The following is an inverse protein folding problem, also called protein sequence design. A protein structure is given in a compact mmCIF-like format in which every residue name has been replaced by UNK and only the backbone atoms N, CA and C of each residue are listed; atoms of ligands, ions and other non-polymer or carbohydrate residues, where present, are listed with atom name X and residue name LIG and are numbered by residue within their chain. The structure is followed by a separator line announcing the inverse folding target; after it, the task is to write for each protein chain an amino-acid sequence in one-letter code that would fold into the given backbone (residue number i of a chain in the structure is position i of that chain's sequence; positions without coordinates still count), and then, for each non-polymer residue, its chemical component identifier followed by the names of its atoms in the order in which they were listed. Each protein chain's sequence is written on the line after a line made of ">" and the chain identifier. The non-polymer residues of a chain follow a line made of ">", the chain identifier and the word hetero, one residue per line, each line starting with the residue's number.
data_IF_828203225369
#
_entry.id   IF_828203225369
#
_cell.length_a   1.000
_cell.length_b   1.000
_cell.length_c   1.000
_cell.angle_alpha   90.00
_cell.angle_beta   90.00
_cell.angle_gamma   90.00
#
_symmetry.space_group_name_H-M   'P 1'
#
loop_
_entity.id
_entity.type
_entity.pdbx_description
1 polymer ?
#
# COMPACT_ATOMS: atom_id res chain seq x y z
N UNK A 1 -19.24 -8.44 -25.35
CA UNK A 1 -19.54 -9.06 -24.57
C UNK A 1 -21.14 -8.92 -24.47
N UNK A 2 -21.64 -9.82 -24.90
CA UNK A 2 -23.38 -9.72 -25.18
C UNK A 2 -23.83 -8.65 -23.79
N UNK A 3 -25.04 -7.86 -23.96
CA UNK A 3 -25.70 -7.01 -22.81
C UNK A 3 -26.33 -8.23 -22.10
N UNK A 4 -26.76 -8.72 -21.96
CA UNK A 4 -27.45 -10.34 -21.62
C UNK A 4 -26.62 -10.90 -20.36
N UNK A 5 -25.07 -10.88 -20.57
CA UNK A 5 -24.32 -11.64 -19.50
C UNK A 5 -24.24 -10.20 -18.68
N UNK A 6 -23.91 -8.97 -19.03
CA UNK A 6 -24.04 -8.02 -18.03
C UNK A 6 -25.12 -7.56 -16.96
N UNK A 7 -26.32 -7.64 -17.94
CA UNK A 7 -27.58 -7.90 -17.18
C UNK A 7 -27.74 -8.92 -16.07
N UNK A 8 -27.69 -9.80 -16.40
CA UNK A 8 -27.12 -10.97 -15.68
C UNK A 8 -26.04 -11.32 -13.85
N UNK A 9 -25.24 -10.67 -13.85
CA UNK A 9 -23.80 -10.01 -13.60
C UNK A 9 -24.21 -9.22 -12.58
N UNK A 10 -24.95 -7.92 -13.17
CA UNK A 10 -25.65 -6.58 -12.23
C UNK A 10 -26.76 -7.79 -11.20
N UNK A 11 -27.61 -8.60 -11.46
CA UNK A 11 -28.51 -9.49 -10.50
C UNK A 11 -27.77 -10.13 -9.42
N UNK A 12 -26.22 -10.82 -9.52
CA UNK A 12 -25.46 -11.17 -8.37
C UNK A 12 -24.69 -9.92 -7.78
N UNK A 13 -24.98 -8.71 -8.25
CA UNK A 13 -23.76 -7.59 -7.54
C UNK A 13 -23.04 -7.64 -8.13
N UNK A 14 -22.80 -7.69 -9.55
CA UNK A 14 -21.29 -7.69 -10.24
C UNK A 14 -21.75 -6.95 -11.50
N UNK A 15 -21.16 -5.71 -11.37
CA UNK A 15 -20.81 -5.07 -12.97
C UNK A 15 -19.89 -4.87 -13.39
N UNK A 16 -19.32 -4.85 -15.23
CA UNK A 16 -18.50 -4.82 -15.68
C UNK A 16 -18.16 -3.74 -16.31
N UNK A 17 -17.13 -2.76 -15.96
CA UNK A 17 -16.51 -1.93 -16.64
C UNK A 17 -15.80 -1.99 -18.19
N UNK A 18 -15.95 -2.03 -19.10
CA UNK A 18 -14.95 -1.39 -19.69
C UNK A 18 -14.02 -0.19 -20.26
N UNK A 19 -12.82 -0.16 -19.66
CA UNK A 19 -12.23 1.06 -20.26
C UNK A 19 -10.74 0.48 -21.65
N UNK A 20 -10.48 1.36 -22.05
CA UNK A 20 -9.04 1.65 -22.47
C UNK A 20 -8.11 0.83 -21.73
N UNK A 21 -8.14 0.04 -21.58
CA UNK A 21 -6.85 -1.07 -21.34
C UNK A 21 -7.31 -2.38 -20.21
N UNK A 22 -8.35 -2.45 -20.42
CA UNK A 22 -9.09 -3.93 -19.98
C UNK A 22 -10.20 -3.69 -19.77
N UNK A 23 -10.58 -4.90 -18.82
CA UNK A 23 -11.86 -5.35 -18.36
C UNK A 23 -12.14 -5.12 -16.92
N UNK A 24 -12.79 -4.08 -16.23
CA UNK A 24 -13.09 -4.14 -14.87
C UNK A 24 -14.18 -5.14 -14.26
N UNK A 25 -14.50 -5.78 -13.06
CA UNK A 25 -15.02 -6.47 -12.77
C UNK A 25 -15.29 -5.83 -11.00
N UNK A 26 -16.43 -5.66 -10.50
CA UNK A 26 -16.96 -4.80 -9.49
C UNK A 26 -17.92 -5.36 -8.46
N UNK A 27 -17.44 -6.31 -7.64
CA UNK A 27 -18.92 -6.33 -6.44
C UNK A 27 -19.87 -5.24 -6.71
N UNK A 28 -20.84 -4.99 -7.15
CA UNK A 28 -21.51 -4.18 -6.40
C UNK A 28 -22.54 -4.42 -5.27
N UNK A 29 -22.77 -3.63 -4.03
CA UNK A 29 -23.68 -4.45 -3.08
C UNK A 29 -24.98 -4.22 -3.88
N UNK A 30 -25.68 -5.27 -3.01
CA UNK A 30 -26.93 -5.19 -3.56
C UNK A 30 -28.02 -4.13 -3.07
N UNK A 31 -28.21 -3.53 -4.55
CA UNK A 31 -28.49 -1.44 -4.58
C UNK A 31 -29.99 -1.97 -3.95
N UNK A 32 -30.39 -1.96 -3.27
CA UNK A 32 -31.80 -1.94 -1.83
C UNK A 32 -31.51 -0.45 -2.45
N UNK A 33 -31.64 0.81 -3.24
CA UNK A 33 -31.89 2.10 -3.78
C UNK A 33 -29.91 2.48 -3.90
N UNK A 34 -30.01 3.40 -5.18
CA UNK A 34 -29.07 4.20 -5.18
C UNK A 34 -29.26 4.83 -3.77
N UNK A 35 -28.34 4.69 -2.85
CA UNK A 35 -28.19 5.77 -1.76
C UNK A 35 -27.41 6.83 -2.47
N UNK A 36 -26.96 8.17 -2.83
CA UNK A 36 -26.37 8.97 -2.57
C UNK A 36 -24.50 8.42 -1.80
N UNK A 37 -23.95 8.27 -2.74
CA UNK A 37 -22.21 8.00 -1.86
C UNK A 37 -22.92 8.80 -0.21
N UNK A 38 -22.36 7.90 0.70
CA UNK A 38 -22.89 8.32 1.98
C UNK A 38 -21.53 9.12 2.48
N UNK A 39 -21.67 9.76 2.30
CA UNK A 39 -20.77 10.93 2.97
C UNK A 39 -20.00 10.19 4.07
N UNK A 40 -18.60 9.72 3.87
CA UNK A 40 -18.03 9.11 4.88
C UNK A 40 -17.53 10.26 6.37
N UNK A 41 -17.92 9.50 7.18
CA UNK A 41 -17.94 10.15 8.82
C UNK A 41 -16.96 11.31 9.06
N UNK A 42 -17.55 11.81 9.49
CA UNK A 42 -16.33 13.07 10.48
C UNK A 42 -15.07 12.71 10.84
N UNK A 43 -14.87 11.44 10.89
CA UNK A 43 -13.23 11.07 10.82
C UNK A 43 -13.32 9.50 10.24
N UNK A 44 -11.92 9.72 9.49
CA UNK A 44 -12.15 8.35 8.63
C UNK A 44 -10.62 7.85 8.26
N UNK A 45 -10.17 7.26 8.71
CA UNK A 45 -8.64 6.67 8.42
C UNK A 45 -8.98 5.47 7.35
N UNK A 46 -7.94 5.30 6.05
CA UNK A 46 -7.78 4.09 5.48
C UNK A 46 -6.98 3.59 5.86
N UNK A 47 -6.79 1.93 6.29
CA UNK A 47 -5.71 0.82 6.53
C UNK A 47 -5.61 0.35 5.07
N UNK A 48 -4.21 0.11 5.08
CA UNK A 48 -4.20 -0.24 3.38
C UNK A 48 -3.36 -1.75 3.83
N UNK A 49 -3.61 -2.82 3.46
CA UNK A 49 -2.57 -4.04 3.97
C UNK A 49 -2.69 -5.09 2.36
N UNK A 50 -1.38 -5.58 2.29
CA UNK A 50 -1.48 -6.75 1.42
C UNK A 50 -2.05 -7.81 2.27
N UNK A 51 -2.75 -8.76 1.72
CA UNK A 51 -3.22 -10.66 2.58
C UNK A 51 -2.21 -10.73 1.57
N UNK A 52 -1.96 -12.30 1.95
CA UNK A 52 -1.25 -12.94 1.11
C UNK A 52 -2.21 -13.82 -0.24
N UNK A 53 -1.69 -13.90 -1.43
CA UNK A 53 -2.58 -13.96 -2.50
C UNK A 53 -3.47 -13.19 -3.05
N UNK A 54 -4.24 -12.08 -2.73
CA UNK A 54 -5.03 -10.97 -3.13
C UNK A 54 -3.98 -9.68 -3.65
N UNK A 55 -4.90 -9.09 -4.30
CA UNK A 55 -4.31 -7.47 -5.13
C UNK A 55 -4.91 -6.58 -3.86
N UNK A 56 -4.06 -5.97 -2.67
CA UNK A 56 -4.22 -4.69 -2.19
C UNK A 56 -5.55 -4.40 -1.60
N UNK A 57 -5.84 -5.07 -0.06
CA UNK A 57 -7.14 -4.94 0.14
C UNK A 57 -7.21 -3.47 1.12
N UNK A 58 -7.95 -2.62 0.50
CA UNK A 58 -8.13 -1.26 1.13
C UNK A 58 -9.51 -1.35 2.66
N UNK A 59 -8.73 -1.64 3.83
CA UNK A 59 -9.29 -1.71 5.00
C UNK A 59 -9.91 -0.48 5.33
N UNK A 60 -11.33 0.26 5.42
CA UNK A 60 -11.60 2.08 5.88
C UNK A 60 -11.60 1.84 7.02
N UNK A 61 -10.51 1.96 8.17
CA UNK A 61 -11.23 2.37 9.57
C UNK A 61 -11.44 3.55 10.19
N UNK A 62 -13.11 3.75 10.05
CA UNK A 62 -13.52 4.85 10.92
C UNK A 62 -14.65 5.46 10.01
N UNK A 63 -15.27 4.90 11.77
CA UNK A 63 -17.16 5.11 11.30
C UNK A 63 -17.94 4.21 10.68
N UNK A 64 -18.85 3.47 11.13
CA UNK A 64 -19.57 2.78 10.18
C UNK A 64 -19.51 2.25 8.78
N UNK A 65 -18.68 2.30 7.93
CA UNK A 65 -18.73 1.35 7.10
C UNK A 65 -17.55 -0.17 6.98
N UNK A 66 -17.90 -1.19 6.42
CA UNK A 66 -17.69 -2.33 7.04
C UNK A 66 -16.12 -2.52 5.47
N UNK A 67 -15.04 -2.91 6.69
CA UNK A 67 -14.17 -3.27 5.30
C UNK A 67 -13.76 -3.74 4.23
N UNK A 68 -15.21 -4.66 4.26
CA UNK A 68 -15.21 -5.65 3.21
C UNK A 68 -15.97 -4.95 1.94
N UNK A 69 -16.63 -3.65 1.96
CA UNK A 69 -17.10 -2.79 0.99
C UNK A 69 -16.27 -2.28 -0.53
N UNK A 70 -14.79 -1.99 -0.37
CA UNK A 70 -14.34 -1.55 -1.31
C UNK A 70 -13.33 -2.10 -1.70
N UNK A 71 -13.73 -3.15 -2.84
CA UNK A 71 -12.49 -3.38 -3.88
C UNK A 71 -12.15 -2.59 -4.63
N UNK A 72 -11.20 -1.78 -4.96
CA UNK A 72 -9.94 -0.81 -5.97
C UNK A 72 -8.78 -0.94 -5.23
N UNK A 73 -8.56 -0.35 -7.01
CA UNK A 73 -6.65 -0.49 -7.04
C UNK A 73 -6.58 0.70 -6.47
N UNK A 74 -5.00 0.05 -5.58
CA UNK A 74 -4.41 1.23 -4.65
C UNK A 74 -4.05 2.63 -5.41
N UNK A 75 -3.60 2.47 -6.94
CA UNK A 75 -3.05 3.65 -7.66
C UNK A 75 -4.74 4.28 -8.33
N UNK A 76 -6.00 4.04 -7.79
CA UNK A 76 -7.24 4.72 -8.53
C UNK A 76 -8.43 4.22 -7.51
N UNK A 77 -8.32 5.18 -6.71
CA UNK A 77 -9.46 5.24 -5.73
C UNK A 77 -10.58 5.72 -5.92
N UNK A 78 -11.25 5.97 -6.89
CA UNK A 78 -12.50 6.73 -7.58
C UNK A 78 -13.44 6.67 -6.78
N UNK A 79 -14.22 5.63 -5.70
CA UNK A 79 -14.95 5.63 -4.94
C UNK A 79 -15.40 6.19 -3.45
N UNK A 80 -13.44 7.32 -3.42
CA UNK A 80 -13.57 8.25 -2.01
C UNK A 80 -13.09 9.53 -2.69
N UNK A 81 -14.24 10.14 -2.52
CA UNK A 81 -14.27 11.64 -2.59
C UNK A 81 -12.65 12.49 -2.10
N UNK A 82 -12.48 13.43 -2.99
CA UNK A 82 -11.52 14.34 -2.67
C UNK A 82 -11.50 15.12 -1.38
N UNK A 83 -10.31 15.34 -0.71
CA UNK A 83 -10.31 16.12 1.10
C UNK A 83 -11.47 15.19 1.69
N UNK A 84 -11.36 13.87 1.42
CA UNK A 84 -12.19 13.16 2.88
C UNK A 84 -12.03 12.52 3.76
N UNK A 85 -10.64 12.24 3.60
CA UNK A 85 -10.15 11.01 4.71
C UNK A 85 -9.15 12.02 5.32
N UNK A 86 -8.62 11.90 6.72
CA UNK A 86 -7.98 12.41 7.78
C UNK A 86 -6.52 11.65 7.70
N UNK A 87 -6.54 10.07 7.64
CA UNK A 87 -5.31 9.81 7.67
C UNK A 87 -5.23 8.18 7.07
N UNK A 88 -4.30 7.97 5.87
CA UNK A 88 -3.58 6.73 5.56
C UNK A 88 -2.91 5.98 6.09
N UNK A 89 -2.57 4.61 6.34
CA UNK A 89 -1.67 4.13 6.96
C UNK A 89 -1.56 2.62 5.97
N UNK A 90 -0.19 2.55 5.72
CA UNK A 90 0.02 1.72 4.30
C UNK A 90 1.19 0.72 5.82
N UNK A 91 0.90 -0.47 5.62
CA UNK A 91 1.50 -2.36 6.27
C UNK A 91 2.17 -2.76 5.35
N UNK A 92 3.26 -3.05 5.02
CA UNK A 92 3.93 -3.74 3.98
C UNK A 92 3.06 -3.49 2.46
N UNK A 93 2.75 -2.23 2.41
CA UNK A 93 2.20 -2.09 0.40
C UNK A 93 2.74 -1.33 0.15
N UNK A 94 4.06 -0.57 0.26
CA UNK A 94 4.25 0.51 -0.52
C UNK A 94 5.43 -0.18 -1.58
N UNK A 95 6.16 -1.15 -0.66
CA UNK A 95 7.15 -1.66 -1.49
C UNK A 95 7.05 -2.96 -2.90
N UNK A 96 5.75 -3.30 -2.55
CA UNK A 96 5.05 -4.05 -3.59
C UNK A 96 4.33 -2.79 -4.94
N UNK A 97 4.40 -1.66 -5.25
CA UNK A 97 4.46 -0.96 -5.76
C UNK A 97 5.35 -0.65 -6.67
N UNK A 98 5.13 -1.28 -8.34
CA UNK A 98 6.01 -0.46 -8.95
C UNK A 98 6.12 1.24 -8.96
N UNK A 99 7.78 1.29 -9.51
CA UNK A 99 7.87 2.59 -9.72
C UNK A 99 7.03 3.04 -11.32
N UNK A 100 6.34 3.16 -11.72
CA UNK A 100 5.50 3.17 -12.83
C UNK A 100 4.06 3.88 -12.27
N UNK A 101 3.58 3.21 -11.03
CA UNK A 101 2.74 2.77 -10.44
C UNK A 101 2.56 3.92 -9.58
N UNK A 102 3.70 4.04 -8.73
CA UNK A 102 3.86 4.77 -7.29
C UNK A 102 3.61 6.45 -6.98
N UNK A 103 3.97 6.78 -8.60
CA UNK A 103 3.59 8.06 -8.93
C UNK A 103 2.12 8.59 -8.98
N UNK A 104 1.37 7.60 -9.69
CA UNK A 104 -0.66 8.00 -9.96
C UNK A 104 -0.88 7.33 -7.80
N UNK A 105 -0.14 6.56 -7.72
CA UNK A 105 -0.83 5.81 -6.00
C UNK A 105 -0.72 7.06 -4.94
N UNK A 106 0.07 7.79 -5.04
CA UNK A 106 0.78 8.72 -4.31
C UNK A 106 -0.13 10.01 -4.61
N UNK A 107 -0.78 10.34 -5.73
CA UNK A 107 -0.84 11.32 -6.08
C UNK A 107 -2.68 11.00 -5.57
N UNK A 108 -3.45 9.64 -5.99
CA UNK A 108 -4.29 9.40 -5.67
C UNK A 108 -4.52 9.60 -4.09
N UNK A 109 -3.72 8.93 -3.24
CA UNK A 109 -3.75 9.20 -1.90
C UNK A 109 -3.57 11.18 -1.19
N UNK A 110 -3.00 11.42 -2.16
CA UNK A 110 -3.45 12.82 -1.99
C UNK A 110 -4.16 13.33 -2.01
N UNK A 111 -4.82 13.17 -3.04
CA UNK A 111 -6.07 13.56 -3.40
C UNK A 111 -7.17 13.12 -2.10
N UNK A 112 -7.65 12.12 -1.76
CA UNK A 112 -8.23 11.76 -0.45
C UNK A 112 -8.02 12.37 0.58
N UNK A 113 -7.44 12.85 1.02
CA UNK A 113 -6.35 13.18 1.79
C UNK A 113 -7.15 14.54 2.16
N UNK A 114 -7.34 15.04 3.45
CA UNK A 114 -7.91 16.52 4.05
C UNK A 114 -6.70 17.44 3.77
N UNK A 115 -6.77 18.41 3.60
CA UNK A 115 -5.78 19.55 4.47
C UNK A 115 -5.15 18.99 6.34
N UNK A 116 -3.40 19.10 5.80
CA UNK A 116 -2.74 18.33 6.86
C UNK A 116 -3.66 16.71 7.24
N UNK A 117 -3.84 16.37 6.48
CA UNK A 117 -4.16 14.65 6.64
C UNK A 117 -2.91 14.03 6.64
N UNK A 118 -3.02 13.32 7.17
CA UNK A 118 -1.49 12.22 7.17
C UNK A 118 -1.34 10.84 6.68
N UNK A 119 -0.20 10.62 5.64
CA UNK A 119 0.03 9.35 5.24
C UNK A 119 1.15 8.47 5.43
N UNK A 120 0.93 7.46 6.77
CA UNK A 120 2.40 6.10 7.65
C UNK A 120 2.03 5.45 6.59
N UNK A 121 3.37 5.18 6.00
CA UNK A 121 4.40 4.44 5.63
C UNK A 121 4.80 3.18 6.56
N UNK A 122 4.59 1.85 6.91
CA UNK A 122 4.58 1.20 7.80
C UNK A 122 5.87 -0.11 7.64
N UNK A 123 6.99 0.28 7.95
CA UNK A 123 7.85 -1.25 7.38
C UNK A 123 8.11 -1.08 6.19
N UNK A 124 9.00 -0.15 5.73
CA UNK A 124 9.38 0.14 4.36
C UNK A 124 10.72 -0.74 4.23
N UNK A 125 11.48 -1.41 3.63
CA UNK A 125 12.93 -1.88 3.19
C UNK A 125 13.67 -0.61 3.20
N UNK A 126 14.53 -0.72 4.21
CA UNK A 126 15.65 0.43 3.66
C UNK A 126 17.11 -0.29 2.96
N UNK A 127 16.88 -0.12 2.20
CA UNK A 127 18.24 -0.73 1.30
C UNK A 127 19.38 -0.65 1.23
N UNK A 128 19.55 0.90 1.88
CA UNK A 128 20.91 1.07 2.44
C UNK A 128 21.17 0.54 3.48
N UNK A 129 20.38 0.96 4.66
CA UNK A 129 20.63 -0.26 5.92
C UNK A 129 20.79 -1.69 5.63
N UNK A 130 20.22 -2.23 5.17
CA UNK A 130 20.63 -3.92 4.54
C UNK A 130 21.30 -3.92 3.86
N UNK A 131 21.98 -3.42 2.85
CA UNK A 131 23.42 -3.60 2.27
C UNK A 131 24.65 -3.18 2.65
N UNK A 132 24.33 -1.98 3.84
CA UNK A 132 25.54 -1.86 4.99
C UNK A 132 25.85 -3.10 5.80
N UNK A 133 24.72 -4.05 6.45
CA UNK A 133 24.46 -5.10 7.08
C UNK A 133 25.43 -6.08 6.72
N UNK A 134 24.99 -6.11 5.43
CA UNK A 134 25.45 -7.39 4.67
C UNK A 134 26.95 -7.27 4.31
N UNK A 135 27.39 -5.96 4.08
CA UNK A 135 28.24 -5.79 3.55
C UNK A 135 29.59 -5.83 4.45
N UNK A 136 29.36 -5.30 6.36
CA UNK A 136 29.75 -5.29 7.31
C UNK A 136 29.92 -6.53 7.96
N UNK A 137 28.79 -7.48 7.69
CA UNK A 137 29.03 -9.18 7.76
C UNK A 137 30.39 -9.52 7.12
N UNK A 138 30.17 -9.71 6.27
CA UNK A 138 31.59 -10.23 5.12
C UNK A 138 33.07 -10.02 6.31
N UNK A 139 32.72 -8.62 6.29
CA UNK A 139 34.18 -7.87 6.98
C UNK A 139 34.66 -8.37 8.51
N UNK A 140 33.50 -8.55 9.36
CA UNK A 140 33.51 -9.10 10.98
C UNK A 140 33.69 -10.98 11.29
N UNK A 141 33.73 -11.35 10.26
CA UNK A 141 33.37 -13.19 9.86
C UNK A 141 32.09 -13.65 10.25
N UNK A 142 31.91 -14.98 9.99
CA UNK A 142 30.97 -15.93 10.42
C UNK A 142 30.01 -15.16 11.41
N UNK A 143 28.39 -15.20 11.19
CA UNK A 143 27.83 -14.68 12.11
C UNK A 143 27.34 -12.99 12.82
N UNK A 144 28.38 -12.32 11.86
CA UNK A 144 28.58 -10.96 12.17
C UNK A 144 27.53 -10.31 11.59
N UNK A 145 26.38 -10.55 11.12
CA UNK A 145 25.35 -9.58 10.29
C UNK A 145 24.69 -10.31 9.61
N UNK A 146 24.16 -9.61 8.49
CA UNK A 146 22.87 -10.34 7.56
C UNK A 146 23.37 -11.05 6.94
N UNK A 147 23.37 -12.43 6.49
CA UNK A 147 23.32 -13.46 5.18
C UNK A 147 22.53 -13.22 4.15
N UNK A 148 23.10 -13.66 3.05
CA UNK A 148 22.44 -13.04 1.72
C UNK A 148 20.94 -13.72 1.82
N UNK A 149 20.31 -14.17 2.56
CA UNK A 149 19.49 -15.15 2.53
C UNK A 149 18.56 -14.23 3.05
N UNK A 150 18.36 -13.58 4.68
CA UNK A 150 18.13 -12.26 4.71
C UNK A 150 17.94 -11.24 4.15
N UNK A 151 18.87 -10.70 2.72
CA UNK A 151 18.53 -10.04 1.81
C UNK A 151 17.85 -10.18 1.15
N UNK A 152 17.57 -11.37 0.67
CA UNK A 152 16.62 -11.83 -0.22
C UNK A 152 15.05 -11.88 0.69
N UNK A 153 15.08 -11.74 2.03
CA UNK A 153 13.80 -12.09 2.55
C UNK A 153 13.51 -10.48 2.82
N UNK A 154 14.00 -9.54 2.54
CA UNK A 154 13.69 -8.25 2.91
C UNK A 154 13.41 -7.83 1.32
N UNK A 155 14.17 -8.30 0.44
CA UNK A 155 13.56 -7.86 -1.02
C UNK A 155 12.88 -8.35 -1.84
N UNK A 156 12.70 -9.93 -1.46
CA UNK A 156 11.86 -10.49 -2.67
C UNK A 156 10.91 -11.15 -1.67
N UNK A 157 10.71 -11.27 -0.27
CA UNK A 157 10.18 -11.96 0.62
C UNK A 157 10.18 -13.69 1.18
N UNK A 158 10.03 -14.40 1.74
CA UNK A 158 10.47 -15.54 2.05
C UNK A 158 10.48 -16.90 1.15
N UNK A 159 12.05 -17.05 0.82
CA UNK A 159 12.30 -17.89 -0.25
C UNK A 159 12.16 -19.46 0.06
N UNK A 160 11.99 -19.44 1.46
CA UNK A 160 11.44 -20.84 1.81
C UNK A 160 10.35 -21.16 2.03
N UNK A 161 9.01 -20.70 1.67
CA UNK A 161 7.90 -20.72 1.63
C UNK A 161 7.90 -21.63 0.44
N UNK A 162 6.88 -23.04 0.59
CA UNK A 162 6.81 -23.90 -0.23
C UNK A 162 5.81 -23.27 -1.58
N UNK A 163 4.71 -22.62 -1.02
CA UNK A 163 4.59 -21.38 -2.76
C UNK A 163 5.20 -20.42 -2.68
N UNK A 164 5.63 -20.13 -3.64
CA UNK A 164 6.49 -18.98 -3.84
C UNK A 164 5.49 -18.19 -4.37
N UNK A 165 4.02 -18.04 -4.52
CA UNK A 165 3.50 -17.27 -5.52
C UNK A 165 3.47 -15.88 -4.64
N UNK A 166 3.77 -15.73 -3.10
CA UNK A 166 4.07 -14.33 -2.38
C UNK A 166 5.43 -14.06 -2.70
N UNK A 167 6.37 -14.18 -3.73
CA UNK A 167 7.52 -13.98 -4.10
C UNK A 167 7.53 -12.97 -4.83
N UNK A 168 6.84 -11.96 -4.83
CA UNK A 168 6.26 -10.31 -5.83
C UNK A 168 7.61 -10.23 -5.13
N UNK A 169 7.94 -9.09 -6.76
CA UNK A 169 8.89 -8.49 -6.63
C UNK A 169 9.15 -7.47 -5.90
N UNK A 170 9.39 -7.23 -4.59
CA UNK A 170 9.39 -5.78 -4.15
C UNK A 170 10.58 -4.78 -4.85
N UNK A 171 9.99 -3.50 -4.65
CA UNK A 171 10.85 -2.87 -5.00
C UNK A 171 11.67 -2.61 -3.90
N UNK A 172 13.27 -1.34 -4.00
CA UNK A 172 13.65 -1.64 -2.77
C UNK A 172 13.76 0.00 -2.74
N UNK A 173 14.41 0.66 -1.53
CA UNK A 173 14.09 2.18 -0.99
C UNK A 173 15.32 2.43 -0.25
N UNK A 174 16.02 3.59 -0.76
CA UNK A 174 16.93 4.18 0.27
C UNK A 174 15.59 5.32 0.93
N UNK A 175 16.14 5.47 2.22
CA UNK A 175 15.51 6.66 2.83
C UNK A 175 15.47 7.80 2.16
N UNK A 176 17.00 8.21 1.51
CA UNK A 176 17.08 9.43 0.48
C UNK A 176 15.66 9.21 -0.65
N UNK A 177 15.57 7.85 -1.62
CA UNK A 177 14.58 7.84 -2.09
C UNK A 177 13.44 8.41 -2.30
N UNK A 178 12.73 7.59 -0.49
CA UNK A 178 11.54 7.84 -0.09
C UNK A 178 11.09 9.16 0.15
N UNK A 179 11.83 9.64 0.42
CA UNK A 179 11.82 11.33 1.06
C UNK A 179 11.35 12.35 -0.08
N UNK A 180 12.31 12.16 -1.20
CA UNK A 180 12.30 12.88 -2.47
C UNK A 180 10.77 12.81 -3.06
N UNK A 181 10.46 11.43 -3.33
CA UNK A 181 9.52 10.75 -3.95
C UNK A 181 7.83 11.41 -3.21
N UNK A 182 7.82 11.36 -1.80
CA UNK A 182 6.56 12.39 -1.18
C UNK A 182 6.84 13.95 -1.03
N UNK A 183 8.34 14.59 -1.17
CA UNK A 183 7.98 15.24 -1.28
C UNK A 183 7.99 16.07 -2.84
N UNK A 184 8.08 15.59 -3.77
CA UNK A 184 7.68 15.84 -5.37
C UNK A 184 6.39 15.33 -5.02
N UNK A 185 5.56 14.83 -4.77
CA UNK A 185 4.19 14.15 -4.84
C UNK A 185 3.17 15.50 -4.02
N UNK A 186 4.10 16.21 -3.49
CA UNK A 186 3.37 17.61 -2.93
C UNK A 186 3.05 17.10 -0.97
N UNK A 187 3.87 16.20 -0.56
CA UNK A 187 4.02 16.31 0.82
C UNK A 187 4.58 16.86 1.64
N UNK A 188 4.69 16.94 3.13
CA UNK A 188 5.56 17.59 3.77
C UNK A 188 6.31 16.21 5.04
N UNK A 189 7.47 15.89 5.06
CA UNK A 189 7.74 15.28 5.88
C UNK A 189 7.73 15.40 7.37
N UNK A 190 6.94 14.84 8.40
CA UNK A 190 6.97 14.40 9.46
C UNK A 190 7.94 14.00 10.46
N UNK A 191 8.46 12.64 9.82
CA UNK A 191 9.48 12.07 10.58
C UNK A 191 9.84 10.73 9.51
N UNK A 192 10.79 10.42 9.17
CA UNK A 192 11.29 9.28 8.89
C UNK A 192 12.37 8.24 10.01
N UNK A 193 11.53 7.16 10.34
CA UNK A 193 12.58 6.76 11.64
C UNK A 193 12.79 5.16 10.99
N UNK A 194 14.32 4.78 11.58
CA UNK A 194 14.57 3.40 11.43
C UNK A 194 14.50 2.32 12.19
N UNK A 195 13.31 1.13 12.02
CA UNK A 195 12.85 0.63 12.88
C UNK A 195 13.34 -0.85 12.31
N UNK A 196 12.62 -1.84 13.71
CA UNK A 196 13.48 -3.17 13.52
C UNK A 196 11.27 -3.70 13.52
N UNK A 197 11.28 -4.49 12.77
CA UNK A 197 10.18 -5.50 12.57
C UNK A 197 10.22 -6.65 13.75
N UNK A 198 11.38 -7.06 14.25
CA UNK A 198 11.59 -7.95 15.22
C UNK A 198 12.67 -7.59 16.18
N UNK A 199 12.58 -8.22 17.51
CA UNK A 199 13.45 -7.96 18.46
C UNK A 199 14.86 -8.49 17.82
N UNK A 200 14.88 -10.26 16.90
CA UNK A 200 16.27 -10.53 16.58
C UNK A 200 16.52 -9.94 15.34
N UNK A 201 16.16 -8.92 14.93
CA UNK A 201 16.85 -8.37 14.15
C UNK A 201 17.92 -8.06 14.37
N UNK A 202 19.47 -7.79 13.33
CA UNK A 202 20.58 -7.29 14.02
C UNK A 202 20.47 -6.12 14.02
N UNK A 203 19.94 -5.18 13.24
CA UNK A 203 20.04 -3.94 13.20
C UNK A 203 18.38 -3.72 12.52
N UNK A 204 18.04 -2.07 13.03
CA UNK A 204 17.15 -1.82 12.15
C UNK A 204 17.08 -1.66 10.32
N UNK A 205 16.47 -2.79 9.60
CA UNK A 205 16.66 -2.66 8.34
C UNK A 205 15.18 -2.03 7.63
N UNK A 206 14.28 -1.66 8.43
CA UNK A 206 12.72 -1.14 7.54
C UNK A 206 12.97 1.03 8.35
N UNK A 207 11.98 1.41 7.05
CA UNK A 207 11.98 2.83 7.67
C UNK A 207 10.60 2.63 8.19
N UNK A 208 10.13 3.74 9.31
CA UNK A 208 8.71 3.85 9.13
C UNK A 208 8.42 5.48 8.84
N UNK A 209 7.76 6.01 7.78
CA UNK A 209 7.85 7.24 7.45
C UNK A 209 6.49 7.27 7.55
N UNK A 210 6.38 8.92 8.20
CA UNK A 210 5.14 9.79 8.17
C UNK A 210 5.08 11.00 7.75
N UNK A 211 3.87 11.42 6.72
CA UNK A 211 4.01 12.31 5.94
C UNK A 211 2.68 13.56 5.98
N UNK A 212 2.95 14.51 6.01
CA UNK A 212 1.43 15.83 6.27
C UNK A 212 1.07 15.99 4.42
N UNK A 213 0.02 16.05 4.14
CA UNK A 213 -0.65 16.62 2.53
C UNK A 213 -0.45 18.21 3.07
N UNK A 214 0.25 19.02 2.39
CA UNK A 214 0.53 20.21 2.09
C UNK A 214 -0.89 20.73 1.74
N UNK A 215 -1.13 21.72 2.61
CA UNK A 215 -2.14 22.73 2.20
C UNK A 215 -2.37 23.52 0.91
#
# INVERSE_FOLDING_TARGET
>A
MKGIIRRFLGLVGVEIYGARGGVYVCRVPHAGRAGRARALPASCWLRLRLQEGERGVVEVTGGGVAPSEFESSLVRLPQIPDESVDGIKLIDVYEYLFRQDRRSAIREWRRILRRDGTLEIRGLPDFEAIATQYVHAEQRGPGAGLRLEQVLQCTHGDLTKADRSDLLRKDVFTRESVTAELIEAGYEIASVEPVRRQPSEPAPLWLDVVVRKRG
#
